data_IF_845454291148
#
_entry.id   IF_845454291148
#
_cell.length_a   1.000
_cell.length_b   1.000
_cell.length_c   1.000
_cell.angle_alpha   90.00
_cell.angle_beta   90.00
_cell.angle_gamma   90.00
#
_symmetry.space_group_name_H-M   'P 1'
#
loop_
_entity.id
_entity.type
_entity.pdbx_description
1 polymer ?
#
# COMPACT_ATOMS: atom_id res chain seq x y z
N UNK A 1 11.76 11.93 1.37
CA UNK A 1 11.17 12.24 2.25
C UNK A 1 11.15 12.14 3.82
N UNK A 2 11.93 12.98 4.83
CA UNK A 2 11.78 12.65 5.98
C UNK A 2 11.03 12.50 7.26
N UNK A 3 10.59 11.51 7.82
CA UNK A 3 10.03 11.70 9.13
C UNK A 3 9.84 12.44 10.08
N UNK A 4 8.79 13.02 10.71
CA UNK A 4 9.05 13.76 11.86
C UNK A 4 9.21 13.17 13.12
N UNK A 5 9.89 13.32 14.16
CA UNK A 5 9.51 12.63 15.26
C UNK A 5 8.62 12.08 15.84
N UNK A 6 7.38 13.06 15.40
CA UNK A 6 6.31 12.74 16.31
C UNK A 6 5.35 11.37 14.98
N UNK A 7 5.91 11.27 14.13
CA UNK A 7 5.88 10.39 13.30
C UNK A 7 6.45 8.95 13.59
N UNK A 8 7.96 9.36 13.77
CA UNK A 8 8.80 8.28 13.97
C UNK A 8 8.14 7.40 15.52
N UNK A 9 7.49 8.16 16.57
CA UNK A 9 6.89 7.85 17.95
C UNK A 9 5.55 7.64 17.77
N UNK A 10 4.89 7.58 17.06
CA UNK A 10 3.23 7.11 16.43
C UNK A 10 3.52 5.64 15.63
N UNK A 11 4.58 5.88 14.81
CA UNK A 11 5.02 4.38 14.05
C UNK A 11 5.61 3.64 15.13
N UNK A 12 6.57 3.76 15.86
CA UNK A 12 6.81 3.18 16.98
C UNK A 12 5.85 2.26 18.09
N UNK A 13 5.06 3.18 18.14
CA UNK A 13 3.66 2.76 18.91
C UNK A 13 3.01 1.61 18.36
N UNK A 14 2.48 1.83 17.22
CA UNK A 14 1.66 1.35 16.26
C UNK A 14 2.45 -0.04 16.14
N UNK A 15 3.77 0.09 15.81
CA UNK A 15 4.88 -1.38 15.51
C UNK A 15 4.44 -2.26 17.10
N UNK A 16 4.49 -1.84 18.28
CA UNK A 16 4.88 -2.57 19.62
C UNK A 16 3.58 -3.14 19.32
N UNK A 17 2.58 -2.51 19.30
CA UNK A 17 1.01 -2.69 19.24
C UNK A 17 0.83 -4.49 17.99
N UNK A 18 0.76 -3.97 17.64
CA UNK A 18 0.88 -5.45 16.24
C UNK A 18 1.67 -6.36 16.67
N UNK A 19 2.78 -5.60 17.25
CA UNK A 19 3.90 -7.15 17.58
C UNK A 19 3.54 -7.52 18.36
N UNK A 20 3.40 -7.30 19.99
CA UNK A 20 3.01 -7.89 21.14
C UNK A 20 1.43 -8.04 21.25
N UNK A 21 0.63 -7.54 20.60
CA UNK A 21 -0.57 -8.19 20.97
C UNK A 21 -1.00 -9.32 20.64
N UNK A 22 -0.18 -9.76 19.73
CA UNK A 22 -0.26 -11.52 19.88
C UNK A 22 -0.03 -12.31 20.78
N UNK A 23 0.88 -11.86 21.67
CA UNK A 23 1.89 -12.53 22.74
C UNK A 23 0.61 -12.74 24.05
N UNK A 24 0.69 -14.13 24.28
CA UNK A 24 0.01 -14.81 25.58
C UNK A 24 -0.24 -14.12 26.58
N UNK A 25 1.12 -13.20 26.82
CA UNK A 25 1.38 -12.50 28.00
C UNK A 25 0.97 -11.56 28.36
N UNK A 26 0.45 -10.40 26.71
CA UNK A 26 -0.09 -9.25 26.77
C UNK A 26 -1.05 -8.94 27.74
N UNK A 27 -0.79 -8.12 28.81
CA UNK A 27 -2.24 -7.83 29.93
C UNK A 27 -2.78 -7.08 29.52
N UNK A 28 -4.32 -6.79 29.89
CA UNK A 28 -5.47 -5.79 29.39
C UNK A 28 -4.75 -4.51 29.86
N UNK A 29 -3.99 -4.51 30.72
CA UNK A 29 -3.96 -3.33 31.04
C UNK A 29 -2.76 -2.56 30.49
N UNK A 30 -1.86 -3.34 30.19
CA UNK A 30 -0.61 -2.83 28.93
C UNK A 30 -1.09 -2.80 27.38
N UNK A 31 -1.93 -2.82 27.02
CA UNK A 31 -2.83 -3.00 25.57
C UNK A 31 -3.50 -1.54 26.12
N UNK A 32 -4.10 -1.76 27.28
CA UNK A 32 -4.84 0.38 27.39
C UNK A 32 -3.72 1.25 27.42
N UNK A 33 -2.57 1.26 28.18
CA UNK A 33 -2.04 1.80 28.03
C UNK A 33 -0.96 2.51 26.77
N UNK A 34 -0.73 1.17 26.08
CA UNK A 34 -0.47 1.22 24.50
C UNK A 34 -1.67 1.94 23.80
N UNK A 35 -3.02 1.61 23.93
CA UNK A 35 -3.56 2.04 22.99
C UNK A 35 -3.72 3.75 23.32
N UNK A 36 -3.96 4.32 24.77
CA UNK A 36 -3.60 5.30 25.14
C UNK A 36 -2.82 6.72 24.55
N UNK A 37 -1.27 5.80 24.74
CA UNK A 37 -0.34 5.98 23.77
C UNK A 37 -0.71 6.64 22.28
N UNK A 38 -0.85 5.55 21.89
CA UNK A 38 -1.17 5.70 20.33
C UNK A 38 -2.33 6.72 20.31
N UNK A 39 -3.50 6.85 20.90
CA UNK A 39 -4.35 7.88 20.57
C UNK A 39 -3.96 9.52 20.81
N UNK A 40 -2.98 9.67 22.08
CA UNK A 40 -2.26 11.01 22.47
C UNK A 40 -1.68 11.07 20.75
N UNK A 41 -0.50 10.14 20.77
CA UNK A 41 0.92 10.42 19.49
C UNK A 41 -0.26 10.50 18.68
N UNK A 42 -1.29 9.82 18.31
CA UNK A 42 -2.36 10.28 16.43
C UNK A 42 -2.59 11.78 16.51
N UNK A 43 -3.20 12.38 17.66
CA UNK A 43 -4.06 13.12 17.85
C UNK A 43 -3.01 14.80 17.62
N UNK A 44 -1.66 14.14 17.56
CA UNK A 44 0.10 15.33 17.07
C UNK A 44 0.16 15.64 15.75
N UNK A 45 -0.65 14.42 14.75
CA UNK A 45 -0.03 14.44 13.31
C UNK A 45 -1.50 15.40 12.98
N UNK A 46 -0.60 15.79 11.59
CA UNK A 46 -1.61 15.90 10.37
C UNK A 46 -2.52 14.87 9.75
N UNK A 47 -3.35 15.03 8.78
CA UNK A 47 -3.96 13.85 8.43
C UNK A 47 -3.17 13.18 7.33
N UNK A 48 -2.54 13.86 6.57
CA UNK A 48 -1.32 13.46 5.56
C UNK A 48 0.08 12.71 6.41
N UNK A 49 0.00 13.00 7.38
CA UNK A 49 1.20 12.21 8.20
C UNK A 49 0.61 11.23 8.83
N UNK A 50 -0.61 11.20 9.47
CA UNK A 50 -1.43 10.01 9.88
C UNK A 50 -1.02 8.92 8.60
N UNK A 51 -1.92 9.30 7.69
CA UNK A 51 -1.66 8.23 6.17
C UNK A 51 -0.30 7.79 5.74
N UNK A 52 0.45 8.62 6.16
CA UNK A 52 2.10 8.41 5.87
C UNK A 52 2.55 7.19 6.43
N UNK A 53 2.58 7.43 8.02
CA UNK A 53 2.31 6.48 8.89
C UNK A 53 1.46 5.16 8.93
N UNK A 54 0.44 5.14 8.71
CA UNK A 54 -0.05 3.58 8.63
C UNK A 54 0.14 3.34 7.27
N UNK A 55 0.10 3.84 5.86
CA UNK A 55 1.05 3.29 5.01
C UNK A 55 3.01 2.92 5.20
N UNK A 56 3.37 3.19 5.92
CA UNK A 56 4.45 2.85 6.24
C UNK A 56 4.88 1.44 7.00
N UNK A 57 3.95 1.16 8.12
CA UNK A 57 3.81 0.47 8.97
C UNK A 57 2.98 -0.95 8.17
N UNK A 58 1.67 -0.74 6.98
CA UNK A 58 1.25 -1.64 6.29
C UNK A 58 2.65 -2.36 5.25
N UNK A 59 3.41 -1.02 4.97
CA UNK A 59 4.39 -1.53 4.06
C UNK A 59 5.85 -2.53 4.92
N UNK A 60 5.66 -2.25 5.81
CA UNK A 60 7.01 -3.19 6.80
C UNK A 60 6.25 -4.44 6.53
N UNK A 61 4.69 -4.26 7.22
CA UNK A 61 3.98 -5.96 7.02
C UNK A 61 4.58 -6.53 6.33
N UNK A 62 3.92 -5.88 4.75
CA UNK A 62 4.29 -6.38 3.31
C UNK A 62 5.64 -6.97 3.17
N UNK A 63 6.34 -5.90 3.47
CA UNK A 63 7.75 -6.51 3.16
C UNK A 63 8.50 -7.30 4.08
N UNK A 64 7.67 -7.93 5.35
CA UNK A 64 8.46 -8.93 6.14
C UNK A 64 7.57 -10.35 5.77
N UNK A 65 6.34 -9.94 5.15
CA UNK A 65 5.31 -11.44 4.67
C UNK A 65 6.60 -11.73 3.18
N UNK A 66 6.58 -10.51 2.44
CA UNK A 66 7.80 -10.99 1.24
C UNK A 66 9.17 -11.45 1.81
N UNK A 67 9.63 -11.13 2.73
CA UNK A 67 11.15 -11.81 3.18
C UNK A 67 11.03 -12.99 3.70
N UNK A 68 10.06 -13.24 4.90
CA UNK A 68 9.46 -14.64 5.20
C UNK A 68 9.51 -15.80 4.68
N UNK A 69 8.21 -15.24 3.29
CA UNK A 69 8.24 -16.30 2.58
C UNK A 69 9.42 -16.71 1.00
N UNK A 70 10.09 -15.41 0.88
CA UNK A 70 11.49 -15.74 0.41
C UNK A 70 12.41 -16.53 1.05
N UNK A 71 12.47 -16.65 2.54
CA UNK A 71 13.83 -17.28 3.42
C UNK A 71 12.82 -18.64 3.52
N UNK A 72 11.55 -19.01 3.60
CA UNK A 72 11.15 -19.99 3.75
C UNK A 72 10.99 -20.97 1.97
N UNK A 73 11.22 -20.38 0.82
CA UNK A 73 11.18 -20.61 0.24
C UNK A 73 12.62 -21.22 -0.33
N UNK A 74 14.06 -20.08 0.51
CA UNK A 74 15.45 -20.56 0.18
C UNK A 74 15.99 -21.82 0.98
N UNK A 75 15.14 -22.53 1.85
CA UNK A 75 15.28 -23.01 2.52
C UNK A 75 14.75 -24.56 2.18
N UNK A 76 13.10 -24.35 2.02
CA UNK A 76 12.94 -25.68 0.90
C UNK A 76 12.42 -26.06 -0.41
N UNK A 77 13.28 -24.99 -0.85
CA UNK A 77 13.00 -24.78 -2.46
C UNK A 77 13.26 -26.19 -3.04
N UNK A 78 13.79 -27.42 -2.69
CA UNK A 78 14.40 -28.49 -3.03
C UNK A 78 13.27 -29.72 -2.82
N UNK A 79 11.89 -29.31 -2.28
CA UNK A 79 10.98 -30.05 -1.71
C UNK A 79 9.67 -28.97 -2.56
N UNK A 80 9.85 -28.02 -2.70
CA UNK A 80 8.70 -27.27 -3.87
C UNK A 80 8.87 -27.06 -4.89
N UNK A 81 8.42 -28.70 -5.97
CA UNK A 81 8.48 -28.04 -7.46
C UNK A 81 8.52 -26.90 -7.91
N UNK A 82 9.42 -26.71 -8.81
CA UNK A 82 10.19 -25.13 -9.89
C UNK A 82 9.05 -24.45 -10.53
N UNK A 83 7.11 -24.96 -10.58
CA UNK A 83 6.53 -24.72 -11.07
C UNK A 83 5.87 -23.99 -10.23
N UNK A 84 5.74 -24.27 -9.03
CA UNK A 84 4.30 -23.07 -8.33
C UNK A 84 4.21 -21.43 -8.36
N UNK A 85 3.70 -21.21 -9.50
CA UNK A 85 2.99 -19.88 -9.61
C UNK A 85 2.46 -19.19 -8.21
N UNK A 86 1.63 -19.93 -7.60
CA UNK A 86 0.73 -19.69 -6.63
C UNK A 86 1.82 -19.50 -5.25
N UNK A 87 3.23 -19.23 -5.10
CA UNK A 87 3.52 -18.26 -3.75
C UNK A 87 3.68 -17.15 -4.53
N UNK A 88 2.66 -16.24 -4.55
CA UNK A 88 2.90 -14.89 -4.10
C UNK A 88 2.56 -14.63 -2.93
N UNK A 89 3.42 -13.77 -1.57
CA UNK A 89 2.65 -13.33 -0.71
C UNK A 89 1.46 -12.44 -0.87
N UNK A 90 0.59 -12.62 -0.11
CA UNK A 90 -0.65 -11.45 -0.10
C UNK A 90 -0.36 -10.42 0.15
N UNK A 91 -0.70 -9.64 0.21
CA UNK A 91 -0.36 -7.57 0.27
C UNK A 91 -1.62 -7.33 0.37
N UNK A 92 -0.97 -6.46 1.94
CA UNK A 92 -2.36 -5.71 2.52
C UNK A 92 -2.09 -4.44 1.69
N UNK A 93 -2.91 -4.01 1.47
CA UNK A 93 -3.52 -3.21 0.75
C UNK A 93 -5.40 -1.94 1.53
N UNK A 94 -5.27 -0.66 1.43
CA UNK A 94 -6.49 -0.16 2.17
C UNK A 94 -7.68 -0.64 0.95
N UNK A 95 -8.75 -0.64 1.38
CA UNK A 95 -10.35 -1.47 0.52
C UNK A 95 -10.78 -0.10 -0.19
N UNK A 96 -10.40 1.24 0.39
CA UNK A 96 -10.99 2.26 0.06
C UNK A 96 -10.31 2.66 -1.60
N UNK A 97 -9.11 2.29 -1.77
CA UNK A 97 -7.75 2.36 -2.91
C UNK A 97 -8.67 1.47 -3.76
N UNK A 98 -8.92 0.31 -3.69
CA UNK A 98 -9.79 -0.38 -4.54
C UNK A 98 -10.94 -0.24 -4.71
N UNK A 99 -11.74 0.20 -4.29
CA UNK A 99 -13.11 0.89 -4.36
C UNK A 99 -13.18 2.12 -5.36
N UNK A 100 -12.13 3.11 -4.99
CA UNK A 100 -12.23 4.21 -5.68
C UNK A 100 -11.98 4.23 -6.72
N UNK A 101 -10.55 2.80 -7.50
CA UNK A 101 -10.23 2.62 -8.58
C UNK A 101 -10.98 1.67 -9.46
N UNK A 102 -11.97 1.33 -8.74
CA UNK A 102 -13.06 0.20 -9.38
C UNK A 102 -14.51 1.90 -10.08
N UNK A 103 -14.68 2.52 -9.21
CA UNK A 103 -15.17 3.57 -9.23
C UNK A 103 -14.83 4.93 -10.27
N UNK A 104 -13.50 4.68 -10.22
CA UNK A 104 -12.95 5.59 -11.74
C UNK A 104 -13.28 4.92 -12.68
N UNK A 105 -13.11 3.54 -13.06
CA UNK A 105 -13.17 3.14 -14.24
C UNK A 105 -14.25 3.09 -14.72
N UNK A 106 -15.26 2.65 -13.70
CA UNK A 106 -16.71 2.34 -14.16
C UNK A 106 -17.42 4.17 -14.36
N UNK A 107 -16.80 5.17 -14.15
CA UNK A 107 -17.62 6.72 -14.04
C UNK A 107 -16.30 7.41 -15.16
N UNK A 108 -15.57 6.52 -15.77
CA UNK A 108 -14.22 7.09 -16.66
C UNK A 108 -13.71 8.73 -16.35
N UNK A 109 -13.75 7.98 -14.70
CA UNK A 109 -12.57 9.30 -14.44
C UNK A 109 -11.63 9.22 -14.14
N UNK A 110 -10.81 10.05 -13.86
CA UNK A 110 -9.01 10.15 -13.63
C UNK A 110 -9.32 10.14 -11.88
N UNK A 111 -7.77 9.33 -11.50
CA UNK A 111 -7.96 9.40 -10.47
C UNK A 111 -6.41 10.28 -10.20
N UNK A 112 -5.97 11.40 -8.86
CA UNK A 112 -5.21 11.53 -8.55
C UNK A 112 -4.26 10.52 -7.36
N UNK A 113 -3.16 9.92 -7.26
CA UNK A 113 -2.77 9.33 -6.67
C UNK A 113 -1.47 9.86 -5.88
N UNK A 114 -0.88 10.04 -4.70
CA UNK A 114 0.67 9.97 -3.90
C UNK A 114 1.03 8.45 -4.31
N UNK A 115 1.64 8.41 -4.94
CA UNK A 115 2.60 6.61 -5.38
C UNK A 115 3.82 6.40 -4.46
N UNK A 116 4.27 5.41 -3.89
CA UNK A 116 5.86 4.87 -3.59
C UNK A 116 5.93 3.92 -4.50
N UNK A 117 6.65 4.35 -5.60
CA UNK A 117 7.49 3.64 -6.58
C UNK A 117 8.87 3.77 -6.54
N UNK A 118 8.83 2.29 -6.11
CA UNK A 118 10.47 1.59 -6.03
C UNK A 118 11.56 2.18 -6.78
N UNK A 119 11.55 2.96 -7.85
CA UNK A 119 12.65 3.19 -8.78
C UNK A 119 12.97 4.74 -8.09
N UNK A 120 11.64 5.68 -8.45
CA UNK A 120 11.39 7.11 -8.71
C UNK A 120 10.72 7.65 -6.60
N UNK A 121 10.81 6.74 -5.86
CA UNK A 121 10.51 7.16 -4.64
C UNK A 121 8.79 7.48 -4.73
N UNK A 122 8.50 8.56 -3.81
CA UNK A 122 7.24 8.98 -3.80
C UNK A 122 6.80 10.10 -4.43
N UNK A 123 5.44 10.24 -5.50
CA UNK A 123 5.41 10.89 -6.44
C UNK A 123 4.00 11.23 -6.86
N UNK A 124 3.68 11.90 -6.69
CA UNK A 124 2.20 12.82 -7.27
C UNK A 124 1.61 12.32 -8.52
N UNK A 125 1.05 11.82 -9.25
CA UNK A 125 0.38 11.24 -10.57
C UNK A 125 -0.85 11.24 -10.72
N UNK A 126 -1.76 11.72 -11.93
CA UNK A 126 -2.51 11.47 -12.43
C UNK A 126 -2.32 10.20 -13.11
N UNK A 127 -3.67 9.44 -12.86
CA UNK A 127 -3.80 8.12 -13.62
C UNK A 127 -5.25 7.94 -14.55
N UNK A 128 -5.29 7.59 -15.91
CA UNK A 128 -6.44 7.52 -16.50
C UNK A 128 -6.86 5.28 -16.33
N UNK A 129 -7.56 4.75 -15.13
CA UNK A 129 -7.66 3.21 -14.19
C UNK A 129 -8.23 3.34 -15.76
N UNK A 130 -8.39 2.16 -15.92
CA UNK A 130 -8.58 1.01 -16.85
C UNK A 130 -9.65 -0.52 -16.63
N UNK A 131 -8.78 -1.01 -15.84
CA UNK A 131 -8.87 -2.20 -14.83
C UNK A 131 -8.10 -2.82 -14.05
N UNK A 132 -8.88 -3.74 -13.12
CA UNK A 132 -8.02 -4.12 -11.66
C UNK A 132 -8.07 -5.33 -12.27
N UNK A 133 -6.80 -6.01 -11.97
CA UNK A 133 -6.55 -7.76 -10.87
C UNK A 133 -5.86 -7.27 -10.15
N UNK A 134 -6.24 -7.65 -8.59
CA UNK A 134 -6.07 -7.87 -7.55
C UNK A 134 -4.17 -8.18 -6.94
N UNK A 135 -3.66 -7.42 -6.82
CA UNK A 135 -3.52 -6.20 -5.61
C UNK A 135 -3.26 -4.93 -6.88
N UNK A 136 -3.21 -5.10 -8.29
CA UNK A 136 -3.45 -4.12 -9.70
C UNK A 136 -4.00 -3.36 -10.23
N UNK A 137 -3.72 -2.28 -10.41
CA UNK A 137 -4.66 -1.30 -11.14
C UNK A 137 -3.86 -1.05 -12.20
N UNK A 138 -4.52 -1.57 -13.31
CA UNK A 138 -4.04 -0.84 -15.11
C UNK A 138 -4.26 0.81 -15.04
N UNK A 139 -3.64 1.44 -15.93
CA UNK A 139 -4.48 2.45 -16.47
C UNK A 139 -3.18 3.32 -17.11
N UNK A 140 -3.49 4.49 -17.77
CA UNK A 140 -2.55 5.34 -18.28
C UNK A 140 -2.19 6.60 -17.16
N UNK A 141 -1.05 6.32 -17.13
CA UNK A 141 -0.19 7.31 -15.92
C UNK A 141 0.80 8.26 -16.87
N UNK A 142 -0.07 9.44 -17.15
CA UNK A 142 -0.06 10.86 -17.53
C UNK A 142 1.75 11.81 -17.51
N UNK A 143 2.28 11.11 -16.16
CA UNK A 143 3.48 11.51 -15.94
C UNK A 143 4.62 10.58 -16.73
N UNK A 144 3.93 9.18 -17.15
CA UNK A 144 4.92 8.48 -17.66
C UNK A 144 4.26 8.38 -19.42
N UNK A 145 3.46 9.03 -19.69
CA UNK A 145 2.88 8.57 -20.69
C UNK A 145 2.67 7.56 -21.60
N UNK A 146 2.46 6.64 -20.80
CA UNK A 146 2.26 5.26 -20.98
C UNK A 146 1.53 4.33 -19.96
N UNK A 147 0.72 3.02 -20.51
CA UNK A 147 0.10 2.12 -19.59
C UNK A 147 1.26 1.87 -18.29
N UNK A 148 0.69 1.67 -17.02
CA UNK A 148 1.19 1.05 -15.91
C UNK A 148 0.55 0.28 -15.31
N UNK A 149 1.30 -0.77 -14.81
CA UNK A 149 0.67 -1.39 -13.26
C UNK A 149 0.87 -0.56 -12.29
N UNK A 150 -0.08 -0.77 -11.60
CA UNK A 150 0.24 0.40 -9.95
C UNK A 150 -0.14 -0.59 -8.95
N UNK A 151 0.46 -1.34 -7.93
CA UNK A 151 0.56 -2.08 -6.89
C UNK A 151 -0.89 -0.98 -6.11
N UNK A 152 -1.72 -1.49 -5.38
CA UNK A 152 -2.59 -0.69 -4.61
C UNK A 152 -1.24 -0.65 -3.54
N UNK A 153 -1.14 -1.44 -2.70
CA UNK A 153 0.08 -1.41 -1.48
C UNK A 153 1.06 -0.15 -1.24
N UNK A 154 0.86 0.13 -2.92
CA UNK A 154 1.86 1.15 -2.80
C UNK A 154 1.16 2.41 -3.00
N UNK A 155 0.06 2.45 -2.82
CA UNK A 155 -0.64 4.16 -3.13
C UNK A 155 -0.88 4.56 -1.54
N UNK A 156 -0.31 5.45 -0.94
CA UNK A 156 -0.70 5.76 -0.12
C UNK A 156 -1.50 7.53 0.07
N UNK A 157 -2.31 7.90 -0.95
CA UNK A 157 -3.56 8.74 -1.18
C UNK A 157 -4.25 8.20 -2.53
N UNK A 158 -5.35 8.08 -2.60
CA UNK A 158 -6.20 7.77 -3.42
C UNK A 158 -7.51 9.10 -3.71
N UNK A 159 -7.38 9.57 -4.80
CA UNK A 159 -8.68 10.50 -5.31
C UNK A 159 -9.42 10.41 -6.18
N UNK A 160 -11.07 10.52 -6.41
CA UNK A 160 -11.19 10.93 -7.52
C UNK A 160 -11.09 12.13 -8.01
N UNK A 161 -10.97 12.70 -9.23
CA UNK A 161 -11.45 13.84 -10.04
C UNK A 161 -12.09 14.17 -11.00
N UNK A 162 -12.54 15.37 -11.46
CA UNK A 162 -13.47 15.43 -12.40
C UNK A 162 -13.28 15.12 -13.84
N UNK A 163 -11.69 14.92 -14.01
CA UNK A 163 -11.48 14.93 -15.20
C UNK A 163 -12.02 13.44 -16.13
N UNK A 164 -12.51 13.40 -17.33
CA UNK A 164 -12.84 12.47 -17.98
C UNK A 164 -11.59 12.22 -18.59
N UNK A 165 -11.74 10.52 -18.90
CA UNK A 165 -10.87 9.99 -20.18
C UNK A 165 -11.45 8.94 -20.67
N UNK A 166 -10.93 9.06 -22.12
CA UNK A 166 -11.76 8.33 -23.13
C UNK A 166 -10.70 6.82 -22.76
N UNK A 167 -11.11 5.75 -22.58
CA UNK A 167 -9.89 4.47 -22.77
C UNK A 167 -10.50 3.89 -24.51
N UNK A 168 -8.99 4.70 -24.90
CA UNK A 168 -8.70 3.90 -26.58
C UNK A 168 -9.42 2.48 -26.55
N UNK A 169 -9.18 2.40 -28.10
CA UNK A 169 -9.96 0.65 -28.26
C UNK A 169 -8.75 -0.23 -28.66
N UNK A 170 -7.74 0.22 -28.99
CA UNK A 170 -6.40 -0.52 -29.11
C UNK A 170 -4.96 0.43 -28.89
N UNK A 171 -3.85 -0.20 -28.07
CA UNK A 171 -2.87 0.19 -27.40
C UNK A 171 -1.72 -0.76 -27.43
N UNK A 172 -0.75 -0.16 -28.61
CA UNK A 172 0.91 -1.00 -28.33
C UNK A 172 1.60 -1.04 -26.99
N UNK A 173 1.55 -1.77 -26.44
CA UNK A 173 2.50 -1.92 -25.17
C UNK A 173 4.00 -1.48 -26.24
N UNK A 174 4.54 -0.21 -25.86
CA UNK A 174 5.99 -0.20 -26.21
C UNK A 174 6.92 -0.83 -25.06
N UNK A 175 6.84 -2.23 -24.92
CA UNK A 175 8.33 -2.68 -23.80
C UNK A 175 8.97 -1.98 -23.41
#
# INVERSE_FOLDING_TARGET
MIFSQKMYKYLALLTLSETFSRFYNWSEKEQKIIDSLIHDSKNTLQDNEKKLVLYRLRKMKNNYNEDALYSLGKTYWHELNNKDEYLRPSVEYEEETYEIWIRAVRLKKSIEIIYDSTTSGMAKRVVDPYKTSTPYGEGFCHLKKSIRKFRFDRIIEIKLTDMLFIKPKHWQNKQ
#
